data_IF_852799190857
#
_entry.id   IF_852799190857
#
_cell.length_a   1.000
_cell.length_b   1.000
_cell.length_c   1.000
_cell.angle_alpha   90.00
_cell.angle_beta   90.00
_cell.angle_gamma   90.00
#
_symmetry.space_group_name_H-M   'P 1'
#
loop_
_entity.id
_entity.type
_entity.pdbx_description
1 polymer ?
#
# COMPACT_ATOMS: atom_id res chain seq x y z
N UNK A 1 -8.26 -0.06 25.37
CA UNK A 1 -6.46 0.16 25.47
C UNK A 1 -5.82 -0.38 23.67
N UNK A 2 -6.13 1.02 23.20
CA UNK A 2 -4.99 0.72 22.21
C UNK A 2 -3.87 1.57 22.09
N UNK A 3 -2.77 0.39 21.53
CA UNK A 3 -1.51 1.31 21.33
C UNK A 3 -1.37 1.53 19.89
N UNK A 4 -0.70 2.55 19.14
CA UNK A 4 -0.26 2.57 18.10
C UNK A 4 1.45 2.47 18.24
N UNK A 5 1.97 1.55 17.27
CA UNK A 5 3.57 1.97 17.23
C UNK A 5 4.41 1.91 15.84
N UNK A 6 4.89 2.92 15.50
CA UNK A 6 5.86 2.76 14.24
C UNK A 6 6.70 1.82 14.33
N UNK A 7 7.29 0.78 13.70
CA UNK A 7 7.64 -0.15 13.54
C UNK A 7 8.30 -0.59 12.15
N UNK A 8 9.60 -1.35 11.81
CA UNK A 8 10.25 -1.16 10.34
C UNK A 8 10.69 -3.09 10.76
N UNK A 9 10.59 -3.59 10.08
CA UNK A 9 11.10 -5.13 9.97
C UNK A 9 11.92 -5.17 9.38
N UNK A 10 12.93 -4.01 8.69
CA UNK A 10 14.04 -4.07 8.06
C UNK A 10 15.10 -4.00 9.00
N UNK A 11 14.35 -3.67 10.51
CA UNK A 11 15.38 -3.25 11.94
C UNK A 11 15.16 -4.89 12.64
N UNK A 12 16.20 -5.05 12.48
CA UNK A 12 16.16 -7.01 13.69
C UNK A 12 15.17 -6.44 14.93
N UNK A 13 16.43 -5.73 15.46
CA UNK A 13 15.60 -5.11 17.08
C UNK A 13 14.04 -4.53 17.19
N UNK A 14 13.49 -4.19 16.20
CA UNK A 14 12.11 -3.38 16.46
C UNK A 14 11.04 -4.31 16.34
N UNK A 15 11.28 -5.78 15.71
CA UNK A 15 10.24 -6.58 15.71
C UNK A 15 9.67 -7.42 17.00
N UNK A 16 11.50 -7.22 17.65
CA UNK A 16 11.46 -8.23 19.42
C UNK A 16 10.82 -7.62 20.26
N UNK A 17 10.60 -6.13 19.90
CA UNK A 17 9.76 -5.15 20.66
C UNK A 17 8.35 -5.67 21.33
N UNK A 18 7.41 -5.88 20.17
CA UNK A 18 6.17 -6.55 20.28
C UNK A 18 5.89 -7.40 21.34
N UNK A 19 6.39 -8.54 21.53
CA UNK A 19 6.04 -9.32 22.44
C UNK A 19 5.74 -8.57 23.79
N UNK A 20 6.75 -7.85 24.11
CA UNK A 20 6.78 -6.83 25.28
C UNK A 20 5.71 -6.01 25.61
N UNK A 21 5.24 -5.02 24.23
CA UNK A 21 4.10 -4.01 24.28
C UNK A 21 3.17 -5.31 24.14
N UNK A 22 2.77 -6.30 24.24
CA UNK A 22 1.53 -7.24 24.07
C UNK A 22 1.63 -7.34 25.75
N UNK A 23 2.62 -8.05 25.73
CA UNK A 23 2.58 -8.54 27.23
C UNK A 23 1.77 -7.18 28.22
N UNK A 24 2.06 -5.60 28.32
CA UNK A 24 1.85 -4.56 28.60
C UNK A 24 0.72 -4.19 28.74
N UNK A 25 -0.36 -4.79 27.86
CA UNK A 25 -1.70 -4.73 27.30
C UNK A 25 -2.38 -5.93 27.78
N UNK A 26 -1.92 -7.15 27.86
CA UNK A 26 -2.41 -8.00 28.83
C UNK A 26 -1.79 -8.71 29.77
N UNK A 27 -1.46 -8.09 31.14
CA UNK A 27 -0.41 -8.50 32.09
C UNK A 27 -1.05 -10.01 32.86
N UNK A 28 -1.98 -10.22 32.97
CA UNK A 28 -2.58 -11.99 33.13
C UNK A 28 -2.54 -12.76 32.28
N UNK A 29 -1.45 -12.37 31.24
CA UNK A 29 -1.28 -13.49 29.96
C UNK A 29 0.63 -13.60 30.32
N UNK A 30 1.29 -14.36 29.74
CA UNK A 30 2.80 -14.97 29.13
C UNK A 30 3.41 -15.67 30.22
N UNK A 31 2.39 -16.67 31.45
CA UNK A 31 2.32 -17.54 32.02
C UNK A 31 2.17 -18.86 30.89
N UNK A 32 2.67 -20.32 31.91
CA UNK A 32 2.39 -21.43 30.88
C UNK A 32 1.34 -22.02 31.29
N UNK A 33 0.79 -21.31 32.46
CA UNK A 33 -1.09 -21.66 32.25
C UNK A 33 -2.03 -20.51 31.79
N UNK A 34 -1.51 -19.22 31.40
CA UNK A 34 -1.88 -18.53 30.41
C UNK A 34 -1.10 -18.00 29.26
N UNK A 35 -0.89 -18.44 28.50
CA UNK A 35 0.27 -17.92 27.39
C UNK A 35 -0.39 -16.74 26.89
N UNK A 36 0.88 -15.89 26.37
CA UNK A 36 0.69 -14.77 25.22
C UNK A 36 0.21 -15.23 24.08
N UNK A 37 -0.99 -14.92 23.07
CA UNK A 37 -1.54 -15.56 21.97
C UNK A 37 -1.59 -14.18 21.37
N UNK A 38 -0.49 -14.17 20.28
CA UNK A 38 -0.53 -12.70 19.35
C UNK A 38 -1.34 -13.30 17.67
N UNK A 39 -1.96 -12.39 17.51
CA UNK A 39 -2.57 -12.81 16.16
C UNK A 39 -2.07 -11.36 15.18
N UNK A 40 -1.51 -11.96 13.98
CA UNK A 40 -1.53 -10.97 12.79
C UNK A 40 -2.44 -10.83 12.39
N UNK A 41 -2.95 -9.55 11.84
CA UNK A 41 -4.20 -9.50 10.75
C UNK A 41 -4.18 -7.94 10.05
N UNK A 42 -4.27 -7.52 8.89
CA UNK A 42 -4.55 -6.77 7.82
C UNK A 42 -4.55 -7.08 6.65
N UNK A 43 -4.54 -6.06 5.54
CA UNK A 43 -4.69 -6.00 4.62
C UNK A 43 -3.51 -6.97 3.56
N UNK A 44 -3.34 -7.70 2.24
CA UNK A 44 -2.53 -7.66 0.98
C UNK A 44 -1.41 -7.07 1.36
N UNK A 45 -0.11 -7.67 1.29
CA UNK A 45 1.22 -7.51 1.19
C UNK A 45 1.70 -5.81 2.12
N UNK A 46 1.40 -5.93 2.97
CA UNK A 46 1.77 -4.79 4.21
C UNK A 46 2.83 -5.39 5.58
N UNK A 47 2.91 -6.42 4.73
CA UNK A 47 4.58 -7.30 5.96
C UNK A 47 4.10 -7.79 7.01
N UNK A 48 2.77 -8.43 6.90
CA UNK A 48 2.70 -9.41 7.76
C UNK A 48 3.48 -10.72 8.31
N UNK A 49 3.89 -11.60 6.83
CA UNK A 49 4.77 -12.58 7.28
C UNK A 49 6.23 -12.25 7.44
N UNK A 50 6.73 -10.73 7.06
CA UNK A 50 7.80 -10.21 7.24
C UNK A 50 7.56 -9.62 8.41
N UNK A 51 6.90 -9.77 9.30
CA UNK A 51 7.10 -9.42 10.81
C UNK A 51 7.10 -10.65 11.34
N UNK A 52 6.06 -11.68 10.94
CA UNK A 52 6.11 -12.62 11.77
C UNK A 52 7.46 -13.47 11.44
N UNK A 53 8.57 -13.19 10.57
CA UNK A 53 9.43 -13.96 10.28
C UNK A 53 10.86 -13.22 10.92
N UNK A 54 10.53 -12.01 10.82
CA UNK A 54 11.49 -11.23 11.65
C UNK A 54 11.32 -11.08 13.18
N UNK A 55 10.17 -11.81 13.90
CA UNK A 55 10.02 -12.34 15.01
C UNK A 55 10.49 -13.38 15.68
N UNK A 56 10.43 -14.32 14.46
CA UNK A 56 10.96 -15.99 14.72
C UNK A 56 12.31 -16.15 14.45
N UNK A 57 13.46 -14.45 13.72
CA UNK A 57 14.53 -14.64 13.54
C UNK A 57 14.86 -16.14 12.26
N UNK A 58 13.88 -16.23 11.82
CA UNK A 58 14.08 -17.50 10.62
C UNK A 58 13.05 -17.23 9.38
N UNK A 59 13.13 -17.84 8.39
CA UNK A 59 12.33 -17.76 7.29
C UNK A 59 11.25 -18.72 7.11
N UNK A 60 9.75 -18.67 7.98
CA UNK A 60 9.17 -19.71 8.05
C UNK A 60 7.98 -19.58 7.00
N UNK A 61 7.30 -18.54 6.89
CA UNK A 61 6.22 -18.16 6.01
C UNK A 61 6.92 -17.34 4.63
N UNK A 62 6.50 -17.72 3.55
CA UNK A 62 6.39 -17.21 2.40
C UNK A 62 6.37 -15.83 2.47
N UNK A 63 7.15 -14.76 1.85
CA UNK A 63 7.38 -13.73 1.25
C UNK A 63 7.25 -13.48 -0.01
N UNK A 64 6.31 -12.84 -0.56
CA UNK A 64 5.93 -12.14 -1.86
C UNK A 64 5.43 -11.16 -1.59
N UNK A 65 5.66 -10.43 -3.14
CA UNK A 65 5.02 -9.12 -3.67
C UNK A 65 3.59 -8.92 -4.26
N UNK A 66 3.33 -10.36 -4.10
CA UNK A 66 1.57 -10.86 -5.18
C UNK A 66 0.66 -11.08 -4.05
N UNK A 67 -0.08 -10.22 -3.93
CA UNK A 67 -1.58 -10.71 -3.02
C UNK A 67 -2.26 -11.67 -2.96
N UNK A 68 -2.40 -12.26 -1.72
CA UNK A 68 -2.76 -13.65 -1.41
C UNK A 68 -1.22 -14.48 -1.35
N UNK A 69 -0.47 -14.19 -1.21
CA UNK A 69 0.67 -15.25 -0.92
C UNK A 69 0.64 -15.87 0.39
N UNK A 70 -0.16 -15.73 1.85
CA UNK A 70 -0.27 -16.50 2.79
C UNK A 70 -1.72 -16.99 2.36
N UNK A 71 -1.75 -18.48 2.32
CA UNK A 71 -3.01 -19.08 2.01
C UNK A 71 -3.93 -19.70 3.10
N UNK A 72 -3.13 -19.96 4.47
CA UNK A 72 -3.83 -20.29 5.34
C UNK A 72 -3.21 -19.93 7.19
N UNK A 73 -3.79 -19.89 7.66
CA UNK A 73 -3.67 -19.43 8.64
C UNK A 73 -2.15 -20.46 9.64
N UNK A 74 -0.71 -19.73 9.98
CA UNK A 74 0.29 -20.48 10.58
C UNK A 74 0.20 -20.08 11.94
N UNK A 75 0.38 -21.05 13.02
CA UNK A 75 0.73 -21.02 14.28
C UNK A 75 2.21 -21.00 14.48
N UNK A 76 2.86 -20.27 15.01
CA UNK A 76 4.38 -20.46 15.75
C UNK A 76 4.43 -20.39 17.58
N UNK A 77 5.19 -21.02 17.91
CA UNK A 77 5.65 -20.21 19.27
C UNK A 77 6.87 -19.85 19.10
N UNK A 78 6.57 -18.87 19.85
CA UNK A 78 8.54 -17.78 20.10
C UNK A 78 8.85 -18.48 21.27
N UNK A 79 8.00 -18.73 22.47
CA UNK A 79 8.64 -19.20 23.74
C UNK A 79 7.64 -20.22 23.90
N UNK A 80 7.87 -20.89 25.11
CA UNK A 80 6.81 -21.98 26.34
C UNK A 80 5.35 -21.42 26.78
N UNK A 81 5.79 -19.53 27.10
CA UNK A 81 4.71 -18.72 27.00
C UNK A 81 4.09 -17.89 26.10
N UNK A 82 4.66 -17.84 24.79
CA UNK A 82 4.32 -17.40 24.08
C UNK A 82 4.18 -17.73 22.35
N UNK A 83 2.45 -17.46 21.47
CA UNK A 83 2.65 -17.69 20.47
C UNK A 83 2.53 -16.69 19.35
N UNK A 84 2.70 -16.70 18.06
CA UNK A 84 2.30 -16.07 17.17
C UNK A 84 1.44 -16.63 16.25
N UNK A 85 0.27 -16.29 15.58
CA UNK A 85 -0.46 -16.88 14.20
C UNK A 85 -0.57 -15.42 13.26
N UNK A 86 0.21 -15.82 12.33
CA UNK A 86 0.22 -15.29 10.76
C UNK A 86 -1.19 -15.38 9.91
N UNK A 87 -1.76 -14.48 9.56
CA UNK A 87 -3.28 -14.60 8.75
C UNK A 87 -3.22 -13.92 7.26
N UNK A 88 -4.07 -14.72 6.41
CA UNK A 88 -3.72 -14.20 4.98
C UNK A 88 -4.43 -12.95 4.93
N UNK A 89 -3.48 -12.21 4.11
CA UNK A 89 -4.33 -10.66 3.79
C UNK A 89 -5.90 -10.72 3.69
N UNK A 90 -6.26 -9.75 4.57
CA UNK A 90 -8.36 -9.45 3.96
C UNK A 90 -8.25 -8.32 3.76
N UNK A 91 -8.94 -8.38 2.82
CA UNK A 91 -9.45 -6.60 2.20
C UNK A 91 -11.28 -6.78 2.62
N UNK A 92 -11.78 -5.63 2.58
CA UNK A 92 -13.30 -5.36 2.48
C UNK A 92 -13.84 -5.74 2.09
N UNK A 93 -15.07 -6.25 1.86
CA UNK A 93 -15.96 -6.83 0.63
C UNK A 93 -15.88 -5.47 -0.35
N UNK A 94 -16.51 -4.16 0.10
CA UNK A 94 -16.24 -2.83 -0.48
C UNK A 94 -15.51 -1.99 0.03
N UNK A 95 -15.19 -1.30 -0.95
CA UNK A 95 -14.09 -0.08 -0.93
C UNK A 95 -15.69 1.00 -0.25
N UNK A 96 -15.30 2.22 -0.03
CA UNK A 96 -16.42 2.79 0.39
C UNK A 96 -15.92 4.08 -0.63
N UNK A 97 -14.78 4.66 -1.13
CA UNK A 97 -14.47 5.93 -1.15
C UNK A 97 -13.33 5.48 -2.36
N UNK A 98 -13.45 6.13 -3.58
CA UNK A 98 -12.45 5.88 -4.89
C UNK A 98 -11.09 6.01 -4.43
N UNK A 99 -11.06 7.12 -3.73
CA UNK A 99 -9.34 7.23 -3.78
C UNK A 99 -8.75 6.39 -2.48
N UNK A 100 -9.04 5.49 -1.86
CA UNK A 100 -9.10 4.61 -0.97
C UNK A 100 -8.36 3.06 -1.95
N UNK A 101 -8.98 3.08 -3.03
CA UNK A 101 -8.73 2.10 -4.32
C UNK A 101 -7.60 2.42 -4.87
N UNK A 102 -7.51 4.20 -5.25
CA UNK A 102 -6.23 4.05 -6.09
C UNK A 102 -5.46 4.09 -5.11
N UNK A 103 -5.17 4.43 -3.48
CA UNK A 103 -4.09 4.69 -2.74
C UNK A 103 -3.96 3.19 -2.07
N UNK A 104 -4.33 1.80 -2.29
CA UNK A 104 -4.27 0.46 -2.54
C UNK A 104 -3.44 0.34 -3.29
N UNK A 105 -4.13 0.65 -4.32
CA UNK A 105 -3.28 0.08 -5.48
C UNK A 105 -1.92 0.38 -5.84
N UNK A 106 -1.59 1.77 -5.28
CA UNK A 106 -0.22 2.73 -5.67
C UNK A 106 0.67 2.04 -4.35
N UNK A 107 -0.06 2.13 -3.50
CA UNK A 107 0.82 0.85 -2.61
C UNK A 107 0.94 -0.47 -2.88
N UNK A 108 0.54 -1.36 -3.59
CA UNK A 108 0.42 -2.74 -4.17
C UNK A 108 -0.53 -3.31 -3.35
N UNK A 109 -1.25 -2.47 -2.32
CA UNK A 109 -2.23 -3.51 -1.64
C UNK A 109 -3.55 -4.87 -2.32
N UNK A 110 -3.86 -4.26 -3.57
CA UNK A 110 -4.69 -4.80 -4.24
C UNK A 110 -4.04 -5.45 -5.53
N UNK A 111 -4.38 -6.44 -6.51
CA UNK A 111 -3.77 -6.87 -7.67
C UNK A 111 -3.88 -5.58 -8.43
N UNK A 112 -2.59 -6.12 -9.47
CA UNK A 112 -2.61 -5.39 -11.32
C UNK A 112 -3.82 -5.16 -11.26
N UNK A 113 -4.39 -6.57 -11.56
CA UNK A 113 -5.83 -6.52 -12.35
C UNK A 113 -6.97 -5.82 -11.78
N UNK A 114 -7.23 -5.20 -10.71
CA UNK A 114 -8.22 -4.37 -10.28
C UNK A 114 -8.55 -2.94 -10.47
N UNK A 115 -7.36 -2.36 -11.65
CA UNK A 115 -7.33 -1.20 -11.63
C UNK A 115 -6.26 -0.96 -12.73
N UNK A 116 -6.36 0.26 -13.85
CA UNK A 116 -5.57 0.63 -14.68
C UNK A 116 -4.26 1.52 -14.17
N UNK A 117 -3.16 1.02 -14.43
CA UNK A 117 -1.80 1.53 -13.92
C UNK A 117 -1.45 2.99 -13.94
N UNK A 118 -2.29 3.21 -15.18
CA UNK A 118 -2.05 4.98 -15.74
C UNK A 118 -3.16 5.47 -14.76
N UNK A 119 -4.36 5.32 -14.43
CA UNK A 119 -5.53 5.98 -13.35
C UNK A 119 -4.70 5.90 -12.54
N UNK A 120 -4.00 5.24 -11.83
CA UNK A 120 -3.41 5.03 -10.39
C UNK A 120 -1.97 5.74 -10.47
N UNK A 121 -1.57 5.68 -11.36
CA UNK A 121 -0.08 6.97 -11.45
C UNK A 121 -0.55 8.00 -11.70
N UNK A 122 -1.52 8.15 -12.38
CA UNK A 122 -2.17 10.06 -12.66
C UNK A 122 -2.70 10.57 -11.08
N UNK A 123 -3.57 9.27 -10.28
CA UNK A 123 -3.80 10.15 -9.02
C UNK A 123 -2.58 10.26 -8.35
N UNK A 124 -2.05 9.41 -7.70
CA UNK A 124 -0.49 9.50 -7.67
C UNK A 124 0.28 10.26 -7.72
N UNK A 125 0.23 11.11 -8.87
CA UNK A 125 1.41 12.31 -9.58
C UNK A 125 0.07 13.70 -8.52
N UNK A 126 -0.57 13.36 -9.02
CA UNK A 126 -1.56 15.04 -8.37
C UNK A 126 -1.33 14.86 -7.14
N UNK A 127 -1.49 13.71 -6.50
CA UNK A 127 -1.25 13.79 -4.82
C UNK A 127 0.35 14.08 -4.38
N UNK A 128 1.05 13.64 -5.41
CA UNK A 128 2.71 13.77 -4.62
C UNK A 128 3.19 15.46 -5.26
N UNK A 129 2.24 15.89 -6.18
CA UNK A 129 2.94 17.12 -6.58
C UNK A 129 2.22 18.11 -5.76
N UNK A 130 0.85 18.43 -5.49
CA UNK A 130 0.51 18.38 -4.35
C UNK A 130 1.19 18.71 -2.95
N UNK A 131 2.10 17.23 -2.39
CA UNK A 131 1.86 17.39 -0.92
C UNK A 131 3.75 17.22 -0.87
N UNK A 132 4.32 16.79 -1.42
CA UNK A 132 6.21 16.52 -1.86
C UNK A 132 6.55 17.02 -3.57
N UNK A 133 6.11 18.03 -3.77
CA UNK A 133 6.55 18.71 -4.99
C UNK A 133 8.29 18.55 -5.16
N UNK A 134 8.81 18.91 -3.84
CA UNK A 134 10.16 19.06 -4.06
C UNK A 134 11.16 17.40 -3.67
N UNK A 135 10.54 16.29 -3.79
CA UNK A 135 10.35 15.40 -3.87
C UNK A 135 10.61 14.99 -4.71
N UNK A 136 9.58 14.98 -5.72
CA UNK A 136 9.65 14.64 -7.36
C UNK A 136 10.45 15.81 -8.20
N UNK A 137 10.74 16.69 -7.42
CA UNK A 137 11.76 17.42 -8.27
C UNK A 137 13.06 16.61 -7.98
N UNK A 138 13.63 16.15 -7.08
CA UNK A 138 14.80 16.11 -6.69
C UNK A 138 14.80 14.35 -7.41
N UNK A 139 13.59 13.51 -7.37
CA UNK A 139 14.02 12.25 -8.40
C UNK A 139 14.02 12.12 -9.76
N UNK A 140 13.11 13.18 -10.30
CA UNK A 140 13.32 12.96 -11.69
C UNK A 140 14.27 14.92 -12.33
N UNK A 141 14.59 15.34 -11.74
CA UNK A 141 15.29 17.04 -12.06
C UNK A 141 14.49 17.68 -12.86
N UNK A 142 13.50 17.87 -12.65
CA UNK A 142 12.23 18.46 -13.92
C UNK A 142 12.77 19.84 -13.85
N UNK A 143 13.33 20.70 -12.75
CA UNK A 143 13.75 21.75 -13.24
C UNK A 143 14.75 21.87 -13.90
N UNK A 144 15.81 21.11 -14.74
CA UNK A 144 16.57 20.92 -15.10
C UNK A 144 16.10 20.84 -16.78
N UNK A 145 14.74 20.79 -16.69
CA UNK A 145 14.37 20.23 -18.16
C UNK A 145 13.49 21.28 -19.02
N UNK A 146 13.94 21.43 -20.23
CA UNK A 146 13.27 22.67 -21.22
C UNK A 146 11.92 22.34 -21.78
N UNK A 147 10.99 23.03 -21.45
CA UNK A 147 9.48 23.15 -22.27
C UNK A 147 9.21 24.53 -22.89
N UNK A 148 8.71 24.37 -23.73
CA UNK A 148 7.88 25.85 -24.31
C UNK A 148 8.87 27.15 -24.08
N UNK A 149 10.27 26.60 -24.11
CA UNK A 149 11.07 28.12 -24.41
C UNK A 149 11.82 28.47 -22.75
N UNK A 150 11.17 27.52 -21.54
CA UNK A 150 11.92 27.98 -20.26
C UNK A 150 12.39 26.38 -19.62
N UNK A 151 12.36 26.35 -18.21
CA UNK A 151 12.70 25.31 -17.99
C UNK A 151 11.32 24.76 -17.04
N UNK A 152 11.05 23.72 -16.55
CA UNK A 152 9.40 23.10 -15.90
C UNK A 152 9.58 23.74 -14.82
N UNK A 153 8.27 24.34 -14.18
CA UNK A 153 8.23 24.32 -12.88
C UNK A 153 7.34 23.45 -12.33
N UNK A 154 7.47 22.93 -11.32
CA UNK A 154 6.67 21.50 -10.59
C UNK A 154 5.60 22.03 -10.07
N UNK A 155 5.84 23.20 -9.52
CA UNK A 155 4.15 23.65 -9.17
C UNK A 155 3.35 24.35 -9.56
N UNK A 156 3.67 24.24 -11.32
CA UNK A 156 2.35 24.67 -12.58
C UNK A 156 1.70 23.21 -12.84
N UNK A 157 2.35 21.97 -12.72
CA UNK A 157 2.16 20.79 -13.07
C UNK A 157 0.90 20.31 -12.56
N UNK A 158 0.49 19.41 -13.50
CA UNK A 158 -0.88 18.45 -13.01
C UNK A 158 -0.09 16.96 -13.19
N UNK A 159 -0.63 15.99 -13.06
CA UNK A 159 0.12 14.98 -12.99
C UNK A 159 -0.34 14.22 -14.44
N UNK A 160 -0.38 14.58 -15.34
CA UNK A 160 -0.25 14.35 -16.54
C UNK A 160 1.21 14.91 -17.31
N UNK A 161 1.25 16.35 -17.23
CA UNK A 161 2.47 16.97 -16.85
C UNK A 161 3.60 16.30 -16.34
N UNK A 162 3.42 15.52 -15.28
CA UNK A 162 4.72 14.82 -14.55
C UNK A 162 4.68 13.38 -15.45
N UNK A 163 3.68 12.73 -15.80
CA UNK A 163 3.92 11.56 -16.03
C UNK A 163 4.32 11.53 -17.80
N UNK A 164 4.23 12.68 -18.26
CA UNK A 164 5.11 13.12 -19.77
C UNK A 164 6.55 13.70 -19.33
N UNK A 165 6.75 14.62 -18.63
CA UNK A 165 8.25 14.87 -18.01
C UNK A 165 9.03 13.30 -18.17
N UNK A 166 8.64 12.51 -16.91
CA UNK A 166 8.83 11.53 -16.62
C UNK A 166 9.25 10.45 -17.85
N UNK A 167 8.25 10.55 -19.08
CA UNK A 167 8.53 9.87 -20.29
C UNK A 167 9.67 9.79 -21.11
N UNK A 168 9.46 11.57 -21.09
CA UNK A 168 10.67 12.23 -21.75
C UNK A 168 12.14 12.05 -21.11
N UNK A 169 12.02 12.05 -19.47
CA UNK A 169 13.46 11.99 -19.41
C UNK A 169 13.87 10.94 -19.04
N UNK A 170 13.41 9.72 -19.14
CA UNK A 170 13.24 8.45 -19.43
C UNK A 170 13.47 8.02 -20.84
N UNK A 171 13.54 8.52 -21.52
CA UNK A 171 13.15 8.09 -23.25
C UNK A 171 12.44 7.19 -23.38
N UNK A 172 11.14 6.92 -22.72
CA UNK A 172 10.52 6.06 -23.09
C UNK A 172 9.38 6.31 -23.93
N UNK A 173 10.12 6.31 -25.36
CA UNK A 173 9.47 6.31 -26.13
C UNK A 173 9.21 5.14 -27.38
N UNK A 174 8.15 4.77 -28.20
CA UNK A 174 7.65 3.80 -28.86
C UNK A 174 7.71 3.65 -30.61
N UNK A 175 7.83 2.58 -30.84
CA UNK A 175 7.98 2.77 -32.66
C UNK A 175 7.46 4.03 -33.09
N UNK A 176 6.58 4.23 -33.03
CA UNK A 176 5.76 5.09 -33.57
C UNK A 176 5.93 6.98 -33.33
N UNK A 177 6.90 7.45 -32.23
CA UNK A 177 7.55 8.40 -32.07
C UNK A 177 6.88 8.91 -30.74
N UNK A 178 5.37 8.39 -30.40
CA UNK A 178 5.46 8.92 -28.72
C UNK A 178 5.19 7.79 -27.96
N UNK A 179 5.43 8.77 -26.44
CA UNK A 179 5.55 7.91 -25.50
C UNK A 179 4.90 7.25 -24.69
N UNK A 180 5.71 6.21 -24.50
CA UNK A 180 5.05 4.83 -23.88
C UNK A 180 4.53 5.35 -22.11
N UNK A 181 3.11 5.76 -22.31
CA UNK A 181 2.90 5.77 -20.86
C UNK A 181 2.34 4.45 -20.18
N UNK A 182 2.08 3.86 -20.43
CA UNK A 182 1.69 2.52 -19.72
C UNK A 182 2.89 2.10 -19.20
N UNK A 183 3.85 2.18 -19.99
CA UNK A 183 5.65 1.51 -18.89
C UNK A 183 5.88 2.54 -18.21
N UNK A 184 5.91 3.82 -18.46
CA UNK A 184 6.04 5.01 -17.36
C UNK A 184 5.36 4.89 -16.35
N UNK A 185 3.92 4.91 -16.11
CA UNK A 185 3.19 4.99 -15.45
C UNK A 185 3.56 3.69 -14.41
N UNK A 186 3.73 2.80 -14.86
CA UNK A 186 4.40 1.66 -13.95
C UNK A 186 5.90 1.64 -13.27
N UNK A 187 6.19 2.58 -14.37
CA UNK A 187 8.18 2.96 -13.57
C UNK A 187 7.64 3.91 -12.84
N UNK A 188 6.81 5.12 -13.02
CA UNK A 188 6.52 6.10 -11.84
C UNK A 188 5.71 5.20 -10.57
N UNK A 189 5.44 4.33 -10.45
CA UNK A 189 4.33 3.25 -9.45
C UNK A 189 5.55 2.63 -8.49
N UNK A 190 6.83 1.89 -9.32
CA UNK A 190 7.78 0.84 -9.02
C UNK A 190 8.27 2.55 -8.05
N UNK A 191 8.73 3.39 -9.25
CA UNK A 191 9.57 4.42 -8.17
C UNK A 191 8.95 4.35 -6.32
N UNK A 192 7.78 4.74 -6.34
CA UNK A 192 7.17 5.33 -4.95
C UNK A 192 7.19 3.64 -4.52
N UNK A 193 6.78 2.33 -4.95
CA UNK A 193 6.76 1.59 -3.69
C UNK A 193 7.88 0.95 -3.79
N UNK A 194 9.32 1.75 -3.94
CA UNK A 194 10.67 1.14 -3.73
C UNK A 194 11.13 2.12 -2.95
N UNK A 195 10.73 3.65 -2.66
CA UNK A 195 10.92 4.25 -1.86
C UNK A 195 11.95 5.15 -2.42
N UNK A 196 12.17 5.20 -3.57
CA UNK A 196 13.06 6.18 -4.61
C UNK A 196 12.94 7.56 -4.64
N UNK A 197 11.49 7.75 -4.71
CA UNK A 197 10.81 8.81 -4.28
C UNK A 197 11.23 9.94 -3.41
N UNK A 198 11.33 9.06 -2.20
CA UNK A 198 11.76 9.43 -0.67
C UNK A 198 10.83 8.94 0.35
N UNK A 199 10.56 9.29 1.43
CA UNK A 199 9.03 8.92 2.43
C UNK A 199 8.45 9.72 2.53
N UNK A 200 7.30 8.78 2.33
CA UNK A 200 5.73 9.60 1.58
C UNK A 200 4.70 8.86 2.50
N UNK A 201 3.80 9.44 2.44
CA UNK A 201 2.45 9.50 3.12
C UNK A 201 1.41 10.06 2.69
N UNK A 202 0.13 9.14 2.06
CA UNK A 202 -0.68 9.69 1.30
C UNK A 202 -1.63 10.52 1.86
N UNK A 203 -1.86 9.90 3.10
CA UNK A 203 -3.18 10.90 3.74
C UNK A 203 -2.60 11.25 4.86
N UNK A 204 -3.08 11.66 5.68
CA UNK A 204 -2.66 12.41 7.34
C UNK A 204 -4.37 12.62 7.90
N UNK A 205 -4.50 12.44 9.21
CA UNK A 205 -5.90 12.23 10.22
C UNK A 205 -6.24 13.93 9.71
N UNK A 206 -5.77 15.07 9.16
CA UNK A 206 -6.67 16.12 8.39
C UNK A 206 -7.33 15.99 7.20
N UNK A 207 -5.96 15.75 6.30
CA UNK A 207 -6.56 15.48 4.88
C UNK A 207 -7.84 14.06 4.59
N UNK A 208 -7.55 13.03 5.53
CA UNK A 208 -8.84 12.09 5.88
C UNK A 208 -9.95 12.57 5.94
N UNK A 209 -9.97 13.35 7.54
CA UNK A 209 -11.05 14.17 7.62
C UNK A 209 -11.56 14.91 6.67
N UNK A 210 -10.75 15.81 6.18
CA UNK A 210 -11.33 16.52 4.94
C UNK A 210 -12.18 16.05 3.94
N UNK A 211 -11.60 14.81 3.47
CA UNK A 211 -11.82 13.86 2.19
C UNK A 211 -13.70 13.78 2.51
N UNK A 212 -13.39 12.91 3.81
CA UNK A 212 -14.53 11.77 3.97
C UNK A 212 -15.82 12.97 4.15
N UNK A 213 -15.64 14.53 4.65
CA UNK A 213 -16.55 16.03 4.32
C UNK A 213 -16.76 16.14 3.25
N UNK A 214 -16.05 15.48 2.03
CA UNK A 214 -16.22 16.50 0.57
C UNK A 214 -16.91 15.63 -0.12
N UNK A 215 -16.80 14.20 -0.04
CA UNK A 215 -16.71 13.10 -0.92
C UNK A 215 -17.96 12.42 -0.58
N UNK A 216 -18.87 12.16 -1.39
CA UNK A 216 -20.37 11.03 -1.12
C UNK A 216 -19.57 9.87 -1.15
N UNK A 217 -20.31 8.61 -0.35
CA UNK A 217 -19.37 7.17 -0.10
C UNK A 217 -20.50 6.79 -2.33
N UNK A 218 -19.05 5.67 -2.21
CA UNK A 218 -19.42 5.11 -3.91
C UNK A 218 -21.03 4.71 -3.44
N UNK A 219 -21.98 4.81 -4.06
CA UNK A 219 -23.32 4.58 -4.34
C UNK A 219 -23.51 2.90 -4.19
N UNK A 220 -24.49 2.27 -3.46
CA UNK A 220 -24.77 0.33 -3.25
C UNK A 220 -25.44 0.38 -4.75
N UNK A 221 -24.97 0.12 -5.60
CA UNK A 221 -26.00 -0.60 -6.84
C UNK A 221 -25.06 -1.92 -6.86
N UNK A 222 -25.32 -3.12 -6.88
CA UNK A 222 -26.93 -3.93 -6.96
C UNK A 222 -26.90 -5.10 -6.15
N UNK A 223 -28.23 -5.23 -5.43
CA UNK A 223 -28.29 -6.36 -4.76
C UNK A 223 -28.19 -7.55 -6.12
N UNK A 224 -27.60 -8.99 -5.58
CA UNK A 224 -27.69 -9.97 -6.33
C UNK A 224 -28.97 -10.12 -6.63
N UNK A 225 -29.27 -10.19 -7.72
CA UNK A 225 -30.73 -11.10 -8.56
C UNK A 225 -30.60 -12.97 -7.71
N UNK A 226 -31.31 -13.10 -7.13
CA UNK A 226 -31.18 -14.33 -7.36
C UNK A 226 -32.35 -14.63 -8.54
N UNK A 227 -31.75 -15.86 -9.35
CA UNK A 227 -32.05 -16.07 -10.33
C UNK A 227 -32.46 -17.10 -9.24
N UNK A 228 -34.32 -17.19 -9.09
CA UNK A 228 -34.85 -18.63 -8.77
C UNK A 228 -35.59 -19.28 -10.27
N UNK A 229 -34.36 -20.22 -10.23
CA UNK A 229 -34.74 -21.11 -11.39
C UNK A 229 -35.60 -22.27 -10.73
N UNK A 230 -37.02 -21.76 -11.21
CA UNK A 230 -38.17 -22.38 -11.40
C UNK A 230 -37.97 -23.50 -12.59
N UNK A 231 -38.00 -24.96 -11.94
CA UNK A 231 -38.07 -26.23 -12.96
C UNK A 231 -39.52 -26.26 -12.97
N UNK A 232 -40.26 -26.29 -14.26
CA UNK A 232 -41.32 -27.30 -14.52
C UNK A 232 -41.13 -28.69 -14.37
N UNK A 233 -42.30 -29.08 -13.86
CA UNK A 233 -42.76 -30.49 -14.31
C UNK A 233 -42.39 -31.60 -15.03
#
# INVERSE_FOLDING_TARGET
NTKAVALSCKKPGEANKIPKLCLALTPHRGTHLKPLRMLIMGIPNVGKSTLMNALLNRRVAKVGDEPAVTKSQQRFDISETMSITDTPGMMWPKIQYESDGYMLAASHAIGRNAVIDEDVALFLADNLLKNYPTLINARYKLDTMKHAGGFLDVLKMDGVDLLEAIARRRSYKRHDGLYDMEKTAVAFLTDYRSGAIGRISLETPLSRAAMMQKTLPVEANTKPVLETKDKPD
#
